data_IF_029402378183
#
_entry.id   IF_029402378183
#
_cell.length_a   1.000
_cell.length_b   1.000
_cell.length_c   1.000
_cell.angle_alpha   90.00
_cell.angle_beta   90.00
_cell.angle_gamma   90.00
#
_symmetry.space_group_name_H-M   'P 1'
#
loop_
_entity.id
_entity.type
_entity.pdbx_description
1 polymer ?
#
# COMPACT_ATOMS: atom_id res chain seq x y z
N UNK A 1 7.86 -3.99 -3.16
CA UNK A 1 8.44 -5.27 -3.08
C UNK A 1 10.27 -5.08 -2.43
N UNK A 2 10.77 -4.46 -3.08
CA UNK A 2 12.27 -3.87 -2.45
C UNK A 2 11.81 -3.66 -0.75
N UNK A 3 11.11 -2.56 -0.65
CA UNK A 3 10.73 -1.90 0.61
C UNK A 3 10.41 -3.06 1.78
N UNK A 4 9.56 -3.56 1.34
CA UNK A 4 8.96 -5.01 1.86
C UNK A 4 10.15 -6.20 2.35
N UNK A 5 11.05 -6.37 1.55
CA UNK A 5 12.03 -7.07 2.12
C UNK A 5 13.49 -6.49 3.28
N UNK A 6 13.64 -4.93 3.20
CA UNK A 6 13.88 -4.11 3.56
C UNK A 6 13.62 -3.99 5.06
N UNK A 7 12.45 -3.86 5.08
CA UNK A 7 11.95 -2.55 6.35
C UNK A 7 10.87 -3.71 6.99
N UNK A 8 10.10 -4.44 6.30
CA UNK A 8 9.11 -5.33 6.45
C UNK A 8 7.89 -4.94 6.88
N UNK A 9 7.86 -4.13 6.55
CA UNK A 9 6.48 -3.07 6.23
C UNK A 9 5.93 -1.64 4.80
N UNK A 10 5.63 -1.77 4.42
CA UNK A 10 5.20 -0.51 3.55
C UNK A 10 3.96 0.05 3.86
N UNK A 11 3.93 1.24 3.50
CA UNK A 11 2.49 2.10 3.74
C UNK A 11 2.44 2.70 2.30
N UNK A 12 1.31 2.99 1.48
CA UNK A 12 0.83 3.15 0.34
C UNK A 12 -0.52 4.28 0.55
N UNK A 13 -0.40 5.21 0.09
CA UNK A 13 -1.51 6.63 0.16
C UNK A 13 -1.96 6.51 -1.30
N UNK A 14 -3.48 6.85 -1.14
CA UNK A 14 -4.10 6.94 -2.57
C UNK A 14 -5.69 7.70 -2.54
N UNK A 15 -5.35 8.82 -3.29
CA UNK A 15 -6.42 9.68 -3.58
C UNK A 15 -7.18 9.52 -4.76
N UNK A 16 -8.69 9.09 -4.45
CA UNK A 16 -9.39 9.06 -5.58
C UNK A 16 -9.77 8.12 -6.49
N UNK A 17 -10.61 7.31 -7.01
CA UNK A 17 -10.95 5.89 -7.43
C UNK A 17 -9.47 5.20 -8.15
N UNK A 18 -9.30 6.04 -9.48
CA UNK A 18 -8.24 6.17 -10.25
C UNK A 18 -6.73 5.51 -9.32
N UNK A 19 -6.60 6.25 -8.54
CA UNK A 19 -4.99 5.58 -7.62
C UNK A 19 -5.31 4.71 -6.45
N UNK A 20 -6.31 4.38 -6.16
CA UNK A 20 -7.02 3.62 -5.32
C UNK A 20 -6.58 2.27 -5.78
N UNK A 21 -7.46 2.24 -7.45
CA UNK A 21 -7.56 0.90 -7.86
C UNK A 21 -5.99 0.71 -8.37
N UNK A 22 -5.37 1.52 -8.47
CA UNK A 22 -3.42 1.18 -8.80
C UNK A 22 -2.78 1.09 -7.81
N UNK A 23 -2.89 1.02 -6.92
CA UNK A 23 -2.20 1.05 -5.24
C UNK A 23 -2.97 -0.80 -5.34
N UNK A 24 -4.42 -0.76 -5.15
CA UNK A 24 -4.01 -2.15 -5.38
C UNK A 24 -3.57 -3.41 -6.23
N UNK A 25 -3.64 -2.97 -7.54
CA UNK A 25 -3.06 -3.89 -7.91
C UNK A 25 -1.47 -3.95 -8.47
N UNK A 26 -0.68 -2.70 -7.66
CA UNK A 26 0.53 -2.42 -7.27
C UNK A 26 0.76 -3.57 -6.10
N UNK A 27 -0.39 -3.54 -5.31
CA UNK A 27 0.06 -4.68 -3.78
C UNK A 27 0.04 -6.22 -4.78
N UNK A 28 -1.07 -6.61 -5.47
CA UNK A 28 -1.42 -7.83 -5.94
C UNK A 28 -0.45 -7.97 -6.77
N UNK A 29 0.19 -7.47 -7.68
CA UNK A 29 1.99 -7.70 -8.16
C UNK A 29 2.88 -8.04 -7.26
N UNK A 30 3.05 -6.86 -5.71
CA UNK A 30 4.01 -7.06 -4.99
C UNK A 30 4.12 -8.53 -4.23
N UNK A 31 2.88 -8.95 -4.18
CA UNK A 31 2.60 -10.52 -3.25
C UNK A 31 3.33 -11.59 -4.17
N UNK A 32 3.10 -11.45 -5.68
CA UNK A 32 3.62 -12.28 -6.78
C UNK A 32 5.36 -12.27 -6.62
N UNK A 33 5.94 -10.85 -6.45
CA UNK A 33 7.19 -10.78 -5.99
C UNK A 33 7.83 -11.19 -4.86
N UNK A 34 7.48 -11.09 -3.47
CA UNK A 34 7.85 -11.74 -2.35
C UNK A 34 7.08 -13.44 -2.24
N UNK A 35 6.38 -13.72 -2.55
CA UNK A 35 6.21 -15.42 -2.42
C UNK A 35 6.93 -16.18 -2.47
N UNK A 36 7.91 -16.24 -3.67
CA UNK A 36 9.21 -17.31 -3.59
C UNK A 36 9.97 -17.24 -2.85
N UNK A 37 10.07 -16.06 -1.54
CA UNK A 37 10.68 -15.86 -0.71
C UNK A 37 9.85 -16.51 0.81
N UNK A 38 8.79 -16.93 0.41
CA UNK A 38 8.52 -17.28 1.61
C UNK A 38 7.46 -16.30 2.33
N UNK A 39 7.27 -15.35 1.72
CA UNK A 39 6.52 -14.16 2.08
C UNK A 39 5.20 -14.03 1.95
N UNK A 40 4.26 -14.18 2.80
CA UNK A 40 2.68 -14.09 2.50
C UNK A 40 2.04 -12.29 3.03
N UNK A 41 2.27 -11.90 2.19
CA UNK A 41 1.32 -10.32 2.63
C UNK A 41 0.16 -10.22 3.03
N UNK A 42 0.18 -9.67 4.40
CA UNK A 42 -1.72 -8.91 4.15
C UNK A 42 -1.70 -7.45 3.93
N UNK A 43 -2.81 -6.75 3.39
CA UNK A 43 -3.08 -5.24 3.93
C UNK A 43 -4.19 -4.92 4.45
N UNK A 44 -4.02 -3.79 5.36
CA UNK A 44 -4.99 -3.18 6.27
C UNK A 44 -5.33 -1.72 5.69
N UNK A 45 -6.50 -1.29 5.60
CA UNK A 45 -7.20 -0.58 4.49
C UNK A 45 -7.70 0.42 5.38
N UNK A 46 -7.06 1.66 5.67
CA UNK A 46 -7.55 2.48 7.26
C UNK A 46 -7.84 3.73 5.73
N UNK A 47 -8.97 4.94 6.10
CA UNK A 47 -8.94 6.18 6.06
C UNK A 47 -7.63 7.21 6.68
N UNK A 48 -7.05 7.95 5.75
CA UNK A 48 -6.22 8.99 6.40
C UNK A 48 -6.80 10.33 6.28
N UNK A 49 -6.49 11.51 6.57
CA UNK A 49 -6.48 12.76 6.14
C UNK A 49 -5.35 12.80 5.28
N UNK A 50 -4.73 14.17 4.39
CA UNK A 50 -3.75 14.23 4.19
C UNK A 50 -3.43 15.75 3.18
N UNK A 51 -2.24 16.33 3.34
CA UNK A 51 -2.80 17.67 2.78
C UNK A 51 -1.69 17.76 1.43
N UNK A 52 -2.73 18.11 0.25
CA UNK A 52 -2.17 18.05 -0.54
C UNK A 52 -2.61 19.15 -1.63
N UNK A 53 -1.68 20.20 -2.03
CA UNK A 53 -1.62 21.94 -2.25
C UNK A 53 -2.01 22.61 -1.38
N UNK A 54 -2.17 22.96 0.04
CA UNK A 54 -2.71 23.15 1.08
C UNK A 54 -4.28 23.12 1.51
N UNK A 55 -5.10 21.92 0.50
CA UNK A 55 -6.41 21.24 1.14
C UNK A 55 -5.80 19.74 1.99
N UNK A 56 -7.31 19.92 2.70
CA UNK A 56 -7.46 18.67 3.12
C UNK A 56 -7.85 17.40 2.19
N UNK A 57 -7.45 16.57 2.08
CA UNK A 57 -8.32 15.26 1.69
C UNK A 57 -8.10 14.01 2.29
N UNK A 58 -9.13 13.78 1.75
CA UNK A 58 -9.55 12.42 2.28
C UNK A 58 -8.71 10.80 1.33
N UNK A 59 -8.06 10.24 2.14
CA UNK A 59 -7.06 9.27 1.03
C UNK A 59 -7.58 8.16 1.71
N UNK A 60 -7.19 6.87 0.97
CA UNK A 60 -7.10 5.42 1.67
C UNK A 60 -5.62 5.15 1.61
N UNK A 61 -5.49 4.69 3.18
CA UNK A 61 -4.19 4.34 3.58
C UNK A 61 -4.17 2.69 3.15
N UNK A 62 -3.37 2.16 2.93
CA UNK A 62 -2.80 0.75 2.61
C UNK A 62 -1.47 0.22 3.27
N UNK A 63 -1.62 -0.19 4.42
CA UNK A 63 -0.27 -0.73 5.56
C UNK A 63 -0.21 -1.81 5.07
N UNK A 64 0.81 -2.80 4.55
CA UNK A 64 0.96 -3.99 3.65
C UNK A 64 2.34 -4.30 4.66
N UNK A 65 2.55 -5.59 5.10
CA UNK A 65 3.14 -6.14 5.87
C UNK A 65 3.37 -7.62 5.61
N UNK A 66 4.06 -8.41 6.21
CA UNK A 66 4.13 -10.31 6.15
C UNK A 66 3.03 -10.58 7.25
N UNK A 67 2.32 -11.27 7.00
CA UNK A 67 1.71 -11.78 8.24
C UNK A 67 2.50 -12.49 9.26
#
# INVERSE_FOLDING_TARGET
AAVLREKGSAEVQAVGAGAVNQAVKAIAIARGYVAPNGIDLITIPAFAEIAIEGEERTAIRFIVEPR
#
